data_IF_463837870653
#
_entry.id   IF_463837870653
#
_cell.length_a   1.000
_cell.length_b   1.000
_cell.length_c   1.000
_cell.angle_alpha   90.00
_cell.angle_beta   90.00
_cell.angle_gamma   90.00
#
_symmetry.space_group_name_H-M   'P 1'
#
loop_
_entity.id
_entity.type
_entity.pdbx_description
1 polymer ?
#
# COMPACT_ATOMS: atom_id res chain seq x y z
N UNK A 1 -40.60 10.72 -31.87
CA UNK A 1 -38.99 11.82 -31.80
C UNK A 1 -39.05 13.10 -30.91
N UNK A 2 -40.45 13.74 -30.94
CA UNK A 2 -40.34 14.95 -30.37
C UNK A 2 -40.43 14.74 -28.60
N UNK A 3 -41.08 14.32 -28.51
CA UNK A 3 -41.72 13.95 -27.15
C UNK A 3 -40.56 12.97 -26.28
N UNK A 4 -39.44 12.21 -27.14
CA UNK A 4 -38.50 11.81 -26.08
C UNK A 4 -37.32 12.82 -25.81
N UNK A 5 -37.35 13.65 -27.18
CA UNK A 5 -36.40 14.82 -27.11
C UNK A 5 -36.97 15.90 -25.42
N UNK A 6 -38.04 16.04 -25.57
CA UNK A 6 -38.51 16.63 -24.57
C UNK A 6 -38.51 16.14 -23.12
N UNK A 7 -38.45 14.99 -22.80
CA UNK A 7 -38.57 13.98 -21.77
C UNK A 7 -36.93 13.90 -21.26
N UNK A 8 -35.79 13.98 -22.19
CA UNK A 8 -34.73 13.82 -22.47
C UNK A 8 -34.25 15.17 -21.45
N UNK A 9 -34.80 16.59 -22.31
CA UNK A 9 -34.19 18.22 -21.90
C UNK A 9 -34.79 18.17 -20.50
N UNK A 10 -36.27 17.83 -19.94
CA UNK A 10 -36.59 18.30 -18.65
C UNK A 10 -36.06 17.51 -17.76
N UNK A 11 -35.34 16.07 -18.22
CA UNK A 11 -34.39 15.07 -16.98
C UNK A 11 -33.07 15.90 -16.76
N UNK A 12 -32.42 16.87 -17.62
CA UNK A 12 -31.38 17.47 -18.11
C UNK A 12 -31.55 18.42 -16.92
N UNK A 13 -32.46 19.41 -17.61
CA UNK A 13 -32.77 20.38 -16.22
C UNK A 13 -32.85 20.59 -15.12
N UNK A 14 -33.73 18.63 -14.58
CA UNK A 14 -33.54 18.97 -13.68
C UNK A 14 -32.39 18.36 -12.78
N UNK A 15 -31.65 17.44 -13.49
CA UNK A 15 -30.18 17.15 -13.11
C UNK A 15 -29.54 18.40 -12.46
N UNK A 16 -29.34 19.21 -13.56
CA UNK A 16 -28.56 20.63 -13.04
C UNK A 16 -29.36 21.55 -12.39
N UNK A 17 -30.49 21.55 -12.09
CA UNK A 17 -31.07 22.05 -11.14
C UNK A 17 -30.04 21.58 -9.71
N UNK A 18 -30.32 20.37 -9.67
CA UNK A 18 -30.19 19.29 -8.37
C UNK A 18 -28.16 19.61 -7.74
N UNK A 19 -27.72 19.51 -9.12
CA UNK A 19 -26.42 19.67 -9.40
C UNK A 19 -25.94 21.11 -8.88
N UNK A 20 -26.31 22.35 -8.95
CA UNK A 20 -26.42 23.76 -9.08
C UNK A 20 -26.69 23.83 -7.14
N UNK A 21 -27.85 22.99 -6.75
CA UNK A 21 -27.79 23.06 -5.13
C UNK A 21 -26.43 22.50 -4.84
N UNK A 22 -26.58 21.69 -5.09
CA UNK A 22 -25.09 20.87 -4.06
C UNK A 22 -24.22 21.68 -4.08
N UNK A 23 -23.41 22.68 -5.25
CA UNK A 23 -22.88 23.62 -5.70
C UNK A 23 -22.83 24.43 -4.60
N UNK A 24 -24.24 25.04 -4.66
CA UNK A 24 -24.41 26.35 -3.31
C UNK A 24 -23.99 25.79 -1.98
N UNK A 25 -24.61 24.40 -1.55
CA UNK A 25 -24.30 24.04 -0.36
C UNK A 25 -22.77 23.84 -0.45
N UNK A 26 -21.92 23.14 -0.96
CA UNK A 26 -20.41 23.35 -0.56
C UNK A 26 -19.98 24.25 -0.52
N UNK A 27 -20.32 25.48 -1.44
CA UNK A 27 -19.65 26.55 -1.39
C UNK A 27 -19.86 27.73 0.38
N UNK A 28 -21.01 27.58 0.40
CA UNK A 28 -21.40 27.55 2.10
C UNK A 28 -20.51 27.41 2.75
N UNK A 29 -20.71 25.66 2.66
CA UNK A 29 -19.58 24.87 3.61
C UNK A 29 -18.18 25.25 3.50
N UNK A 30 -17.52 25.53 2.55
CA UNK A 30 -16.06 26.10 2.27
C UNK A 30 -16.03 27.65 2.64
N UNK A 31 -16.73 28.44 2.74
CA UNK A 31 -17.04 29.76 3.19
C UNK A 31 -17.04 29.69 4.38
N UNK A 32 -17.66 28.87 5.49
CA UNK A 32 -17.54 28.79 6.52
C UNK A 32 -16.30 28.47 7.60
N UNK A 33 -15.59 27.37 6.67
CA UNK A 33 -14.38 26.80 6.73
C UNK A 33 -13.65 27.51 6.63
N UNK A 34 -13.28 28.61 5.54
CA UNK A 34 -12.49 29.35 5.81
C UNK A 34 -12.48 30.91 6.66
N UNK A 35 -13.71 30.94 7.28
CA UNK A 35 -13.65 31.73 8.56
C UNK A 35 -13.51 31.33 9.76
N UNK A 36 -13.28 29.81 9.41
CA UNK A 36 -12.97 29.75 10.86
C UNK A 36 -11.39 29.19 10.92
N UNK A 37 -10.71 29.11 9.33
CA UNK A 37 -9.59 29.35 9.88
C UNK A 37 -8.84 30.75 9.85
N UNK A 38 -9.52 31.61 9.36
CA UNK A 38 -9.13 32.81 9.81
C UNK A 38 -9.55 33.89 10.58
N UNK A 39 -10.57 33.04 11.76
CA UNK A 39 -10.43 33.22 13.08
C UNK A 39 -9.85 32.50 14.49
N UNK A 40 -9.09 31.90 13.32
CA UNK A 40 -7.59 31.09 14.81
C UNK A 40 -6.84 32.24 15.07
N UNK A 41 -6.28 32.52 15.87
CA UNK A 41 -4.87 33.37 16.23
C UNK A 41 -3.80 32.99 16.44
N UNK A 42 -3.24 32.96 14.99
CA UNK A 42 -1.39 33.06 15.07
C UNK A 42 -0.72 33.99 15.48
N UNK A 43 -0.81 34.17 16.72
CA UNK A 43 0.27 35.30 17.22
C UNK A 43 1.71 35.62 16.64
N UNK A 44 1.99 36.66 16.04
CA UNK A 44 2.99 36.62 15.73
C UNK A 44 3.94 37.13 17.30
N UNK A 45 5.17 36.50 17.22
CA UNK A 45 6.76 36.91 17.43
C UNK A 45 6.68 38.18 18.67
N UNK A 46 7.38 37.43 19.63
CA UNK A 46 7.91 38.45 21.44
C UNK A 46 8.32 37.88 22.41
N UNK A 47 9.82 37.56 22.38
CA UNK A 47 10.49 37.49 23.41
C UNK A 47 10.52 36.88 24.65
N UNK A 48 11.65 36.15 25.24
CA UNK A 48 12.17 35.78 26.56
C UNK A 48 11.67 36.81 27.64
N UNK A 49 11.91 36.95 28.45
CA UNK A 49 13.10 36.24 29.57
C UNK A 49 12.55 35.43 30.67
N UNK A 50 13.64 34.90 31.48
CA UNK A 50 13.76 33.66 32.31
C UNK A 50 13.66 34.40 34.10
N UNK A 51 13.21 32.84 34.40
CA UNK A 51 13.53 32.86 36.04
C UNK A 51 12.83 32.47 37.08
N UNK A 52 13.01 31.86 38.03
CA UNK A 52 12.55 31.39 39.00
C UNK A 52 11.72 30.13 40.04
N UNK A 53 13.31 29.89 40.82
CA UNK A 53 12.64 28.69 41.27
C UNK A 53 11.77 28.39 42.42
N UNK A 54 11.20 26.61 42.89
CA UNK A 54 10.80 26.89 44.66
C UNK A 54 9.60 25.97 44.53
N UNK A 55 9.73 24.73 45.06
CA UNK A 55 9.33 24.11 46.64
C UNK A 55 8.28 24.22 46.78
N UNK A 56 7.63 22.62 46.97
CA UNK A 56 6.68 21.53 48.34
C UNK A 56 5.30 21.88 48.34
N UNK A 57 5.52 20.32 48.02
CA UNK A 57 4.34 19.29 48.23
C UNK A 57 3.44 20.02 49.87
N UNK A 58 2.56 19.08 50.20
CA UNK A 58 1.70 18.03 50.99
C UNK A 58 0.57 17.26 50.32
N UNK A 59 0.84 15.62 49.96
CA UNK A 59 -0.54 14.66 50.53
C UNK A 59 -2.11 15.02 50.81
N UNK A 60 -3.11 14.27 49.92
CA UNK A 60 -3.69 13.66 50.49
C UNK A 60 -4.29 12.74 49.67
N UNK A 61 -4.59 11.58 49.29
CA UNK A 61 -5.29 10.19 49.85
C UNK A 61 -6.93 10.30 49.04
N UNK A 62 -6.54 8.76 48.50
CA UNK A 62 -7.61 8.43 47.79
C UNK A 62 -7.66 6.98 46.92
N UNK A 63 -7.52 5.68 47.42
CA UNK A 63 -7.39 4.84 46.31
C UNK A 63 -9.34 4.52 46.38
N UNK A 64 -9.69 4.56 45.48
CA UNK A 64 -10.78 3.69 45.62
C UNK A 64 -10.42 2.88 44.16
N UNK A 65 -10.50 1.58 44.01
CA UNK A 65 -10.94 0.35 42.97
C UNK A 65 -12.27 0.21 42.49
N UNK A 66 -12.14 -0.30 41.41
CA UNK A 66 -13.21 -1.20 40.98
C UNK A 66 -14.38 -0.45 39.90
N UNK A 67 -15.25 -1.01 38.63
CA UNK A 67 -15.68 -2.35 38.39
C UNK A 67 -15.60 -2.45 37.01
N UNK A 68 -15.47 -3.43 36.35
CA UNK A 68 -15.83 -3.92 35.21
C UNK A 68 -17.03 -4.44 35.40
N UNK A 69 -18.28 -5.07 34.19
CA UNK A 69 -19.06 -5.76 33.83
C UNK A 69 -20.08 -5.08 33.32
N UNK A 70 -20.68 -5.33 31.94
CA UNK A 70 -21.76 -5.41 31.59
C UNK A 70 -23.00 -4.97 31.94
N UNK A 71 -24.33 -4.21 31.69
CA UNK A 71 -24.65 -4.07 30.01
C UNK A 71 -26.08 -3.33 30.26
N UNK A 72 -26.08 -2.61 28.75
CA UNK A 72 -27.83 -2.42 28.48
C UNK A 72 -27.38 -1.79 26.87
N UNK A 73 -28.08 -2.36 26.16
CA UNK A 73 -28.52 -2.59 24.68
C UNK A 73 -29.96 -1.26 24.71
N UNK A 74 -29.31 0.11 24.58
CA UNK A 74 -30.65 0.79 23.92
C UNK A 74 -29.59 2.06 23.35
N UNK A 75 -30.55 2.40 22.09
CA UNK A 75 -29.46 3.34 21.09
C UNK A 75 -28.95 4.34 21.09
N UNK A 76 -27.60 4.21 20.89
CA UNK A 76 -26.67 5.09 20.66
C UNK A 76 -27.07 6.08 19.57
N UNK A 77 -27.65 7.35 20.09
CA UNK A 77 -27.33 8.49 19.51
C UNK A 77 -26.14 8.77 20.06
N UNK A 78 -25.19 9.43 18.24
CA UNK A 78 -23.76 9.54 18.74
C UNK A 78 -24.06 11.29 18.84
N UNK A 79 -23.04 11.09 20.55
CA UNK A 79 -22.60 12.59 20.93
C UNK A 79 -21.91 13.01 19.59
N UNK A 80 -21.86 14.12 19.50
CA UNK A 80 -21.11 15.51 18.52
C UNK A 80 -20.32 15.69 19.02
N UNK A 81 -19.54 15.33 20.58
CA UNK A 81 -18.51 15.93 20.88
C UNK A 81 -17.53 15.61 21.21
N UNK A 82 -17.71 13.90 20.67
CA UNK A 82 -16.11 13.28 20.54
C UNK A 82 -15.26 13.80 18.51
N UNK A 83 -14.44 14.49 19.17
CA UNK A 83 -13.95 15.38 17.62
C UNK A 83 -12.89 14.04 17.85
N UNK A 84 -12.67 13.15 16.84
CA UNK A 84 -11.95 12.31 16.47
C UNK A 84 -10.40 13.00 16.11
N UNK A 85 -9.73 12.87 16.78
CA UNK A 85 -7.97 13.28 16.38
C UNK A 85 -7.92 13.23 15.08
N UNK A 86 -8.00 14.49 14.32
CA UNK A 86 -7.44 14.97 13.17
C UNK A 86 -5.68 14.14 12.72
N UNK A 87 -5.78 12.64 12.82
CA UNK A 87 -4.44 12.57 12.29
C UNK A 87 -3.96 13.12 11.07
N UNK A 88 -2.97 14.24 11.49
CA UNK A 88 -2.25 14.85 10.41
C UNK A 88 -1.43 13.87 10.18
N UNK A 89 -1.36 13.21 8.96
CA UNK A 89 -0.21 12.28 8.38
C UNK A 89 1.11 13.09 8.55
N UNK A 90 1.55 13.29 9.31
CA UNK A 90 3.00 14.26 9.38
C UNK A 90 4.19 13.20 8.86
N UNK A 91 4.35 13.38 7.72
CA UNK A 91 5.74 12.56 6.80
C UNK A 91 6.68 13.50 7.07
N UNK A 92 8.36 13.25 8.08
CA UNK A 92 8.93 13.29 9.05
C UNK A 92 9.92 12.73 7.77
N UNK A 93 11.00 13.22 7.40
CA UNK A 93 12.22 12.58 6.75
C UNK A 93 13.13 11.87 7.41
N UNK A 94 13.35 10.91 8.00
CA UNK A 94 14.59 10.80 8.59
C UNK A 94 16.15 10.65 7.86
N UNK A 95 16.76 11.61 9.02
CA UNK A 95 17.65 12.43 8.45
C UNK A 95 18.66 11.42 8.41
N UNK A 96 19.26 10.09 8.97
CA UNK A 96 19.71 9.26 8.39
C UNK A 96 19.60 8.77 7.02
N UNK A 97 18.46 8.15 7.25
CA UNK A 97 18.48 7.41 5.69
C UNK A 97 18.80 8.36 4.85
N UNK A 98 18.31 9.59 4.89
CA UNK A 98 18.45 10.96 4.14
C UNK A 98 19.75 11.29 3.53
N UNK A 99 20.25 10.85 4.62
CA UNK A 99 22.21 11.16 4.27
C UNK A 99 22.57 10.56 3.70
N UNK A 100 22.51 8.90 4.27
CA UNK A 100 22.87 7.38 3.57
C UNK A 100 22.47 7.35 1.97
N UNK A 101 20.97 7.29 1.72
CA UNK A 101 20.66 7.75 0.41
C UNK A 101 21.57 8.98 -0.48
N UNK A 102 21.60 9.76 -0.33
CA UNK A 102 22.41 11.37 -0.45
C UNK A 102 23.57 10.52 -1.45
N UNK A 103 24.77 10.53 0.13
CA UNK A 103 25.92 9.86 -0.27
C UNK A 103 25.62 8.88 -1.05
N UNK A 104 24.79 8.05 -1.22
CA UNK A 104 24.90 6.88 -2.39
C UNK A 104 24.60 7.36 -4.03
N UNK A 105 23.73 8.17 -3.63
CA UNK A 105 23.15 9.14 -5.19
C UNK A 105 24.52 9.75 -5.63
N UNK A 106 25.38 10.38 -4.86
CA UNK A 106 26.52 11.09 -5.38
C UNK A 106 27.15 9.87 -6.62
N UNK A 107 27.45 9.18 -6.29
CA UNK A 107 28.58 7.55 -6.72
C UNK A 107 27.73 6.66 -6.46
N UNK A 108 26.63 6.39 -7.28
CA UNK A 108 25.52 5.25 -7.39
C UNK A 108 25.88 3.81 -7.70
N UNK A 109 25.94 3.17 -7.09
CA UNK A 109 26.48 1.48 -7.47
C UNK A 109 25.30 0.85 -6.98
N UNK A 110 24.98 -0.77 -7.71
CA UNK A 110 24.64 -2.07 -7.30
C UNK A 110 24.99 -2.95 -6.34
N UNK A 111 25.79 -2.76 -6.00
CA UNK A 111 27.10 -3.71 -4.83
C UNK A 111 26.12 -3.81 -3.87
N UNK A 112 25.70 -5.03 -3.24
CA UNK A 112 24.96 -5.45 -2.11
C UNK A 112 25.84 -4.72 -0.76
N UNK A 113 27.33 -4.90 -1.03
CA UNK A 113 27.91 -4.38 0.19
C UNK A 113 27.69 -3.07 0.65
N UNK A 114 27.30 -1.79 -0.68
CA UNK A 114 27.34 -0.49 -0.19
C UNK A 114 26.81 -0.11 1.37
N UNK A 115 26.72 0.35 2.27
CA UNK A 115 26.03 0.79 3.01
C UNK A 115 24.29 1.12 3.32
N UNK A 116 23.43 1.82 1.98
CA UNK A 116 22.89 2.21 1.33
C UNK A 116 21.97 0.69 1.23
N UNK A 117 22.50 0.06 0.42
CA UNK A 117 21.91 -1.50 -0.06
C UNK A 117 21.68 -2.43 0.81
N UNK A 118 23.07 -2.21 1.61
CA UNK A 118 23.01 -3.71 2.69
C UNK A 118 22.12 -3.09 3.78
N UNK A 119 21.26 -2.15 4.26
CA UNK A 119 20.60 -1.75 4.97
C UNK A 119 19.42 -2.09 4.13
N UNK A 120 18.58 -1.80 3.04
CA UNK A 120 17.66 -1.82 2.60
C UNK A 120 17.61 -3.58 2.23
N UNK A 121 18.28 -4.41 1.65
CA UNK A 121 18.64 -5.86 1.78
C UNK A 121 17.84 -6.42 3.21
N UNK A 122 18.58 -5.99 4.44
CA UNK A 122 18.14 -6.45 5.81
C UNK A 122 17.31 -6.42 6.03
N UNK A 123 16.25 -5.11 5.74
CA UNK A 123 15.24 -4.62 6.55
C UNK A 123 14.19 -4.79 5.45
N UNK A 124 14.37 -4.82 3.69
CA UNK A 124 13.21 -4.85 3.28
C UNK A 124 13.18 -6.14 2.41
N UNK A 125 14.01 -6.44 1.45
CA UNK A 125 14.61 -6.86 0.49
C UNK A 125 14.38 -8.74 0.96
N UNK A 126 14.80 -8.71 1.95
CA UNK A 126 15.22 -10.08 2.61
C UNK A 126 14.13 -10.66 3.08
N UNK A 127 13.02 -9.51 3.87
CA UNK A 127 11.92 -10.04 4.12
C UNK A 127 10.66 -9.97 3.74
N UNK A 128 11.15 -9.14 2.68
CA UNK A 128 9.92 -9.44 1.44
C UNK A 128 10.13 -10.73 0.31
N UNK A 129 11.21 -11.17 0.20
CA UNK A 129 11.37 -12.18 -0.45
C UNK A 129 11.61 -13.82 0.68
N UNK A 130 11.33 -13.25 1.33
CA UNK A 130 10.96 -14.65 2.37
C UNK A 130 9.78 -15.50 2.03
N UNK A 131 9.65 -16.72 1.57
CA UNK A 131 8.57 -17.69 1.35
C UNK A 131 8.72 -18.87 1.54
N UNK A 132 7.59 -19.85 2.18
CA UNK A 132 7.67 -20.80 2.48
C UNK A 132 8.81 -22.24 1.89
N UNK A 133 8.61 -21.70 0.41
CA UNK A 133 9.47 -22.40 -0.52
C UNK A 133 10.58 -21.94 -0.77
N UNK A 134 11.77 -21.52 0.61
CA UNK A 134 12.87 -20.62 0.39
C UNK A 134 13.56 -21.02 -1.45
N UNK A 135 13.88 -21.82 -2.04
CA UNK A 135 15.03 -22.05 -2.67
C UNK A 135 14.09 -21.43 -4.17
N UNK A 136 13.17 -21.12 -3.88
CA UNK A 136 12.64 -20.52 -5.52
C UNK A 136 12.14 -18.69 -4.73
N UNK A 137 12.25 -18.58 -3.57
CA UNK A 137 12.55 -17.57 -2.91
C UNK A 137 13.82 -16.71 -3.04
N UNK A 138 15.30 -17.49 -3.16
CA UNK A 138 16.67 -17.01 -3.60
C UNK A 138 16.47 -16.81 -4.75
N UNK A 139 15.94 -17.82 -5.68
CA UNK A 139 15.60 -18.20 -7.45
C UNK A 139 15.90 -16.39 -7.68
N UNK A 140 13.92 -16.22 -7.35
CA UNK A 140 13.40 -14.99 -6.88
C UNK A 140 14.20 -13.55 -7.01
N UNK A 141 15.09 -13.87 -5.67
CA UNK A 141 15.92 -12.46 -5.44
C UNK A 141 17.16 -12.51 -6.74
N UNK A 142 17.87 -13.85 -7.02
CA UNK A 142 18.63 -13.49 -7.93
C UNK A 142 18.53 -12.95 -9.47
N UNK A 143 17.18 -13.43 -9.56
CA UNK A 143 16.61 -13.07 -11.00
C UNK A 143 16.77 -11.55 -10.83
N UNK A 144 15.64 -11.75 -9.95
CA UNK A 144 15.74 -9.48 -9.98
C UNK A 144 16.49 -9.10 -9.56
N UNK A 145 17.68 -9.37 -8.70
CA UNK A 145 19.21 -8.63 -9.41
C UNK A 145 19.78 -8.60 -10.53
N UNK A 146 19.67 -9.76 -11.34
CA UNK A 146 20.02 -9.83 -12.51
C UNK A 146 18.81 -9.19 -13.78
N UNK A 147 18.00 -8.68 -13.21
CA UNK A 147 16.90 -8.31 -14.18
C UNK A 147 16.06 -8.95 -15.45
N UNK A 148 16.32 -10.37 -14.89
CA UNK A 148 15.70 -11.80 -16.06
C UNK A 148 14.31 -12.31 -15.33
N UNK A 149 13.67 -11.61 -14.35
CA UNK A 149 11.93 -11.84 -13.47
C UNK A 149 10.99 -11.18 -14.68
N UNK A 150 10.17 -11.88 -15.08
CA UNK A 150 9.30 -12.23 -15.68
C UNK A 150 8.27 -12.19 -15.01
N UNK A 151 7.16 -11.01 -14.60
CA UNK A 151 5.57 -11.47 -14.41
C UNK A 151 4.77 -11.16 -15.16
N UNK A 152 3.72 -12.31 -15.42
CA UNK A 152 2.88 -12.04 -16.56
C UNK A 152 1.60 -12.56 -16.28
N UNK A 153 0.38 -11.89 -16.62
CA UNK A 153 -1.05 -12.20 -16.38
C UNK A 153 -1.68 -13.59 -17.14
N UNK A 154 -2.49 -13.91 -15.94
CA UNK A 154 -2.95 -15.34 -16.76
C UNK A 154 -4.01 -15.03 -17.36
N UNK A 155 -4.21 -14.61 -18.25
CA UNK A 155 -6.04 -14.60 -18.78
C UNK A 155 -6.07 -16.08 -19.51
N UNK A 156 -7.86 -16.26 -19.01
CA UNK A 156 -8.03 -17.65 -18.98
C UNK A 156 -8.05 -17.63 -20.82
N UNK A 157 -7.37 -18.93 -21.37
CA UNK A 157 -7.18 -18.69 -22.96
C UNK A 157 -8.31 -20.15 -22.96
N UNK A 158 -8.60 -19.68 -23.92
CA UNK A 158 -10.06 -21.19 -24.42
C UNK A 158 -9.31 -22.62 -24.48
N UNK A 159 -9.74 -23.27 -23.92
CA UNK A 159 -9.60 -24.97 -24.04
C UNK A 159 -8.98 -25.64 -25.48
N UNK A 160 -8.45 -24.35 -26.33
CA UNK A 160 -7.84 -25.28 -27.19
C UNK A 160 -5.94 -25.07 -26.82
N UNK A 161 -5.76 -24.32 -26.36
CA UNK A 161 -3.84 -24.09 -25.77
C UNK A 161 -3.70 -25.72 -25.74
N UNK A 162 -3.35 -26.64 -26.58
CA UNK A 162 -2.72 -27.83 -26.60
C UNK A 162 -1.31 -28.11 -26.02
N UNK A 163 -0.69 -26.79 -25.31
CA UNK A 163 0.19 -27.08 -24.28
C UNK A 163 -0.08 -26.90 -23.10
N UNK A 164 -0.61 -27.81 -22.43
CA UNK A 164 -1.12 -27.92 -20.74
C UNK A 164 0.55 -27.97 -20.58
N UNK A 165 1.18 -26.78 -20.12
CA UNK A 165 2.01 -26.90 -19.19
C UNK A 165 2.26 -28.26 -17.86
N UNK A 166 3.54 -28.77 -18.57
CA UNK A 166 3.77 -29.54 -17.46
C UNK A 166 3.79 -29.28 -16.42
N UNK A 167 3.11 -29.46 -15.33
CA UNK A 167 2.95 -28.89 -13.73
C UNK A 167 2.59 -30.10 -13.23
N UNK A 168 3.63 -30.67 -12.32
CA UNK A 168 3.72 -31.66 -11.38
C UNK A 168 2.12 -31.83 -10.56
N UNK A 169 2.05 -33.36 -10.47
CA UNK A 169 1.09 -34.24 -10.21
C UNK A 169 1.16 -34.06 -8.55
N UNK A 170 0.36 -33.74 -7.50
CA UNK A 170 0.01 -33.70 -6.36
C UNK A 170 -1.31 -34.41 -6.52
N UNK A 171 -0.39 -35.78 -5.50
CA UNK A 171 -2.25 -36.80 -5.02
C UNK A 171 -3.02 -35.45 -4.00
N UNK A 172 -4.24 -35.51 -4.35
CA UNK A 172 -5.44 -35.52 -2.89
C UNK A 172 -6.58 -36.11 -3.41
N UNK A 173 -6.82 -36.41 -1.99
CA UNK A 173 -7.88 -37.94 -1.83
C UNK A 173 -9.12 -37.50 -2.76
N UNK A 174 -9.67 -38.44 -2.74
CA UNK A 174 -10.62 -38.98 -4.31
C UNK A 174 -12.24 -37.95 -3.73
N UNK A 175 -12.52 -37.52 -2.90
CA UNK A 175 -13.91 -37.40 -2.59
C UNK A 175 -14.34 -35.61 -2.40
N UNK A 176 -13.36 -34.80 -3.46
CA UNK A 176 -13.70 -33.73 -3.85
C UNK A 176 -13.25 -33.31 -5.50
N UNK A 177 -13.18 -33.68 -6.43
CA UNK A 177 -12.57 -33.83 -7.62
C UNK A 177 -13.22 -34.08 -8.56
N UNK A 178 -14.62 -34.24 -8.39
CA UNK A 178 -15.78 -34.96 -9.54
C UNK A 178 -16.52 -33.87 -10.25
N UNK A 179 -15.89 -32.49 -10.12
CA UNK A 179 -16.75 -31.18 -10.82
C UNK A 179 -15.65 -30.04 -11.23
N UNK A 180 -14.50 -30.63 -10.94
CA UNK A 180 -13.23 -29.03 -11.57
C UNK A 180 -12.65 -30.01 -12.74
N UNK A 181 -12.10 -29.37 -13.42
CA UNK A 181 -11.23 -29.41 -14.66
C UNK A 181 -9.65 -29.24 -13.80
N UNK A 182 -9.11 -30.35 -13.50
CA UNK A 182 -7.65 -30.51 -13.12
C UNK A 182 -6.53 -29.17 -13.43
N UNK A 183 -6.77 -28.65 -14.29
CA UNK A 183 -6.14 -27.44 -14.47
C UNK A 183 -6.82 -26.12 -14.07
N UNK A 184 -8.00 -26.14 -13.34
CA UNK A 184 -8.17 -25.57 -12.12
C UNK A 184 -7.72 -25.21 -11.09
N UNK A 185 -7.57 -26.52 -10.32
CA UNK A 185 -6.57 -26.86 -9.36
C UNK A 185 -4.82 -26.26 -9.80
N UNK A 186 -4.63 -25.80 -10.31
CA UNK A 186 -2.95 -25.51 -10.38
C UNK A 186 -3.58 -23.90 -10.43
N UNK A 187 -3.99 -23.72 -10.74
CA UNK A 187 -4.27 -22.06 -11.23
C UNK A 187 -4.77 -21.49 -9.37
N UNK A 188 -5.64 -22.36 -8.87
CA UNK A 188 -5.65 -22.33 -7.50
C UNK A 188 -4.76 -22.59 -6.39
N UNK A 189 -3.44 -22.91 -6.70
CA UNK A 189 -2.24 -23.04 -5.90
C UNK A 189 -0.67 -21.96 -6.14
N UNK A 190 -0.69 -21.46 -4.94
CA UNK A 190 0.57 -20.74 -5.13
C UNK A 190 1.75 -21.71 -5.02
N UNK A 191 2.87 -21.07 -5.94
CA UNK A 191 4.28 -21.51 -5.96
C UNK A 191 4.66 -21.44 -4.85
N UNK A 192 4.74 -19.97 -4.20
CA UNK A 192 5.50 -19.90 -3.44
C UNK A 192 5.41 -20.15 -1.94
N UNK A 193 3.94 -19.87 -1.62
CA UNK A 193 3.29 -20.30 -0.32
C UNK A 193 2.60 -21.62 0.10
N UNK A 194 2.19 -22.26 -1.20
CA UNK A 194 1.91 -23.48 -1.14
C UNK A 194 0.56 -23.76 -0.83
N UNK A 195 -0.08 -22.35 -0.59
CA UNK A 195 -1.73 -22.28 -0.15
C UNK A 195 -2.45 -22.45 -1.17
N UNK A 196 -3.57 -22.79 -1.15
CA UNK A 196 -4.83 -22.70 -2.51
C UNK A 196 -5.19 -21.21 -2.24
N UNK A 197 -5.17 -20.59 -3.20
CA UNK A 197 -5.65 -19.13 -3.49
C UNK A 197 -5.47 -19.03 -4.97
N UNK A 198 -6.67 -18.56 -5.96
CA UNK A 198 -6.57 -17.71 -7.48
C UNK A 198 -5.35 -17.38 -7.42
N UNK A 199 -4.56 -17.72 -8.69
CA UNK A 199 -3.41 -16.71 -9.32
C UNK A 199 -3.70 -16.67 -10.50
N UNK A 200 -3.74 -15.07 -10.55
CA UNK A 200 -3.99 -14.80 -11.99
C UNK A 200 -2.64 -14.38 -12.43
N UNK A 201 -1.52 -14.79 -11.83
CA UNK A 201 -0.53 -14.28 -12.46
C UNK A 201 0.45 -15.42 -12.19
N UNK A 202 1.42 -15.32 -13.45
CA UNK A 202 2.89 -16.47 -13.17
C UNK A 202 4.07 -15.51 -13.25
N UNK A 203 5.13 -16.41 -12.85
CA UNK A 203 6.34 -15.92 -12.80
C UNK A 203 7.14 -16.53 -13.49
N UNK A 204 8.43 -16.14 -14.50
CA UNK A 204 9.22 -16.55 -15.04
C UNK A 204 10.74 -16.21 -15.37
N UNK A 205 11.36 -16.72 -15.19
CA UNK A 205 13.33 -16.42 -15.02
C UNK A 205 13.76 -16.55 -15.95
N UNK A 206 14.47 -15.80 -16.75
CA UNK A 206 14.75 -15.76 -17.98
C UNK A 206 14.65 -16.02 -19.11
N UNK A 207 15.12 -17.23 -19.86
CA UNK A 207 14.49 -18.04 -20.82
C UNK A 207 14.16 -19.54 -20.46
N UNK A 208 13.48 -19.31 -19.28
CA UNK A 208 13.59 -20.71 -18.57
C UNK A 208 12.08 -20.84 -19.05
N UNK A 209 11.55 -23.04 -19.73
CA UNK A 209 10.05 -22.80 -20.03
C UNK A 209 9.34 -22.73 -19.23
N UNK A 210 9.51 -22.91 -17.39
CA UNK A 210 8.90 -23.14 -16.61
C UNK A 210 8.01 -21.66 -16.14
N UNK A 211 6.56 -22.02 -15.96
CA UNK A 211 6.07 -20.85 -14.90
C UNK A 211 5.80 -21.72 -13.99
N UNK A 212 5.71 -20.74 -13.21
CA UNK A 212 5.32 -20.93 -11.89
C UNK A 212 4.27 -19.63 -11.21
N UNK A 213 2.93 -20.47 -11.05
CA UNK A 213 1.37 -19.47 -10.48
C UNK A 213 1.79 -19.06 -9.34
N UNK A 214 1.47 -17.27 -9.20
CA UNK A 214 1.85 -16.96 -7.62
C UNK A 214 0.30 -16.33 -7.03
N UNK A 215 0.31 -16.18 -6.14
CA UNK A 215 -1.33 -15.50 -5.53
C UNK A 215 -0.96 -14.08 -5.16
N UNK A 216 -2.02 -13.52 -5.38
CA UNK A 216 -1.83 -11.90 -5.50
C UNK A 216 -1.00 -11.50 -4.36
N UNK A 217 -0.50 -11.75 -2.80
CA UNK A 217 0.14 -11.23 -2.00
C UNK A 217 1.63 -11.45 -2.24
N UNK A 218 1.91 -12.53 -2.71
CA UNK A 218 3.09 -13.00 -3.30
C UNK A 218 3.78 -12.03 -4.06
N UNK A 219 2.66 -12.13 -5.56
CA UNK A 219 2.83 -11.13 -6.53
C UNK A 219 3.36 -9.93 -6.20
N UNK A 220 2.81 -9.19 -5.45
CA UNK A 220 2.77 -8.04 -4.71
C UNK A 220 4.33 -7.65 -4.08
N UNK A 221 4.61 -8.68 -3.13
CA UNK A 221 6.07 -8.74 -2.62
C UNK A 221 7.18 -8.72 -3.79
N UNK A 222 6.98 -9.72 -4.83
CA UNK A 222 7.58 -9.23 -5.97
C UNK A 222 8.19 -7.92 -6.20
N UNK A 223 6.94 -7.71 -6.77
CA UNK A 223 6.76 -6.36 -7.83
C UNK A 223 7.11 -5.43 -6.82
N UNK A 224 7.02 -5.12 -5.75
CA UNK A 224 7.74 -4.04 -4.29
C UNK A 224 9.03 -3.79 -4.78
N UNK A 225 9.66 -5.53 -4.93
CA UNK A 225 11.06 -5.70 -4.98
C UNK A 225 11.52 -5.08 -5.90
N UNK A 226 11.13 -5.58 -7.10
CA UNK A 226 11.48 -5.29 -8.64
C UNK A 226 11.37 -3.93 -8.99
N UNK A 227 10.30 -3.21 -8.23
CA UNK A 227 9.99 -1.43 -8.35
C UNK A 227 11.22 -0.96 -8.16
N UNK A 228 11.57 -1.29 -6.56
CA UNK A 228 13.03 -0.77 -5.38
C UNK A 228 13.90 -0.86 -7.11
N UNK A 229 14.05 -2.26 -7.27
CA UNK A 229 15.13 -2.27 -7.80
C UNK A 229 15.43 -1.79 -9.66
N UNK A 230 14.53 -1.86 -9.73
CA UNK A 230 14.38 -0.72 -11.48
C UNK A 230 14.39 0.52 -11.18
N UNK A 231 13.85 1.31 -10.28
CA UNK A 231 14.09 2.59 -9.87
C UNK A 231 15.32 2.76 -9.55
N UNK A 232 16.26 2.19 -9.01
CA UNK A 232 17.82 1.94 -8.50
C UNK A 232 18.94 1.81 -10.07
N UNK A 233 18.07 1.02 -10.54
CA UNK A 233 18.96 1.12 -11.62
C UNK A 233 18.75 2.22 -12.51
N UNK A 234 17.50 2.98 -12.77
CA UNK A 234 17.38 4.10 -13.26
C UNK A 234 18.00 5.14 -12.65
N UNK A 235 18.32 5.90 -11.73
CA UNK A 235 19.12 6.35 -11.02
C UNK A 235 20.66 5.80 -10.95
N UNK A 236 21.29 4.64 -11.38
CA UNK A 236 22.49 4.17 -11.61
C UNK A 236 22.92 4.89 -13.27
N UNK A 237 21.36 4.54 -13.72
CA UNK A 237 22.07 5.09 -15.16
C UNK A 237 22.34 6.39 -15.44
N UNK A 238 21.25 7.18 -14.50
CA UNK A 238 21.29 9.05 -15.01
C UNK A 238 19.75 9.23 -15.70
N UNK A 239 19.23 8.14 -15.73
CA UNK A 239 17.88 8.54 -16.12
C UNK A 239 17.06 9.17 -15.39
N UNK A 240 17.11 9.52 -14.35
CA UNK A 240 16.42 10.60 -13.30
C UNK A 240 17.17 11.71 -13.03
N UNK A 241 16.90 12.88 -13.64
CA UNK A 241 17.12 13.82 -13.36
C UNK A 241 17.04 14.74 -12.33
N UNK A 242 17.99 15.07 -11.72
CA UNK A 242 17.68 16.27 -10.71
C UNK A 242 16.53 16.89 -10.50
N UNK A 243 15.43 16.65 -10.05
CA UNK A 243 13.93 18.34 -9.40
C UNK A 243 14.71 18.71 -8.30
N UNK A 244 16.31 19.39 -8.66
CA UNK A 244 16.62 20.53 -7.57
C UNK A 244 15.78 22.00 -8.11
N UNK A 245 14.93 21.88 -7.71
CA UNK A 245 14.14 22.56 -7.44
C UNK A 245 14.63 24.05 -6.19
N UNK A 246 15.04 24.48 -6.39
CA UNK A 246 15.70 25.93 -5.79
C UNK A 246 14.56 26.26 -4.73
N UNK A 247 14.74 25.77 -3.37
CA UNK A 247 14.33 26.47 -2.27
C UNK A 247 15.66 27.31 -1.15
#
# INVERSE_FOLDING_TARGET
MVREANVKQANAEKQLKEALGKIDVLQAEVQALKTLVLSSPTSPLGELPSAGAGGKTPFRKGHSRNKSTSSAIMGTQPDPSATQPIVRECREVDSQLFSDFKAWKEEPTLDRGCCFLERVYREDIYPCLTFSKSELGSAILEAVEQNTLSVEPVYQSNPDDSKLDKCLTVTISPSFLSLLPQVLVLVLKCALSGQTKTCKHRIKFGDSSNYYYVSPYCRYRITAVCNFFTYIRYIHQGLVKQQDGKR
#
